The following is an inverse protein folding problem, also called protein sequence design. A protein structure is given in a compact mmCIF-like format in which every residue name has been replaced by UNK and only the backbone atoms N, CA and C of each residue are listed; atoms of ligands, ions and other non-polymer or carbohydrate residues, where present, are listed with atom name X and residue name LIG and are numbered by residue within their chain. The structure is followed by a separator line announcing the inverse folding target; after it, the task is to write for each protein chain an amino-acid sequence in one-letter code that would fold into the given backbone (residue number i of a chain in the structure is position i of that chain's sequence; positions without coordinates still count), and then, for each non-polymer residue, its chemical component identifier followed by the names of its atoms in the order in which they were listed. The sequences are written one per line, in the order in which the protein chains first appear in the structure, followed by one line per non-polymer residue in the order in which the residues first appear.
data_IF_738488368086
#
_entry.id   IF_738488368086
#
_cell.length_a   1.000
_cell.length_b   1.000
_cell.length_c   1.000
_cell.angle_alpha   90.00
_cell.angle_beta   90.00
_cell.angle_gamma   90.00
#
_symmetry.space_group_name_H-M   'P 1'
#
loop_
_entity.id
_entity.type
_entity.pdbx_description
1 polymer ?
#
# COMPACT_ATOMS: atom_id res chain seq x y z
N UNK A 1 11.90 -22.47 6.92
CA UNK A 1 10.24 -22.19 6.75
C UNK A 1 10.10 -20.58 6.96
N UNK A 2 9.05 -20.29 6.26
CA UNK A 2 8.56 -18.78 6.53
C UNK A 2 7.78 -18.77 7.53
N UNK A 3 8.10 -17.87 8.41
CA UNK A 3 7.31 -17.45 9.80
C UNK A 3 6.76 -15.65 9.93
N UNK A 4 7.11 -15.17 9.22
CA UNK A 4 6.50 -13.77 8.98
C UNK A 4 6.20 -13.51 7.70
N UNK A 5 5.19 -12.91 7.33
CA UNK A 5 4.68 -12.35 5.99
C UNK A 5 4.68 -10.66 6.48
N UNK A 6 5.22 -10.16 5.67
CA UNK A 6 5.37 -8.66 5.55
C UNK A 6 5.12 -7.94 4.33
N UNK A 7 3.69 -6.97 3.93
CA UNK A 7 3.37 -6.38 3.15
C UNK A 7 3.63 -5.44 3.02
N UNK A 8 3.61 -4.56 1.64
CA UNK A 8 3.08 -3.51 1.46
C UNK A 8 1.53 -3.44 1.92
N UNK A 9 1.03 -1.98 1.48
CA UNK A 9 -0.47 -1.22 2.01
C UNK A 9 -1.01 -1.38 -0.02
N UNK A 10 -0.31 -0.12 -0.05
CA UNK A 10 -0.85 0.30 -1.70
C UNK A 10 -0.89 -0.87 -2.71
N UNK A 11 -2.31 -1.15 -4.08
CA UNK A 11 -2.18 -1.77 -4.41
C UNK A 11 -1.25 -3.53 -4.31
N UNK A 12 -1.27 -3.66 -2.59
CA UNK A 12 -1.10 -4.61 -2.48
C UNK A 12 -2.54 -5.85 -1.53
N UNK A 13 -2.74 -4.94 -0.54
CA UNK A 13 -3.54 -5.37 0.00
C UNK A 13 -5.06 -4.54 0.10
N UNK A 14 -5.20 -3.45 -0.77
CA UNK A 14 -6.44 -3.02 -1.43
C UNK A 14 -5.84 -2.36 -2.43
N UNK A 15 -6.71 -1.86 -3.23
CA UNK A 15 -6.62 -0.67 -4.27
C UNK A 15 -6.12 0.56 -4.13
N UNK A 16 -4.95 0.78 -4.21
CA UNK A 16 -4.89 2.32 -4.52
C UNK A 16 -5.39 3.48 -4.54
N UNK A 17 -6.09 2.99 -5.89
CA UNK A 17 -7.31 3.85 -6.91
C UNK A 17 -9.02 4.14 -6.26
N UNK A 18 -8.84 2.67 -4.92
CA UNK A 18 -10.18 3.33 -4.25
C UNK A 18 -9.72 4.27 -2.78
N UNK A 19 -8.68 4.07 -2.79
CA UNK A 19 -8.23 5.37 -1.94
C UNK A 19 -8.67 6.93 -2.82
N UNK A 20 -8.09 7.10 -3.69
CA UNK A 20 -7.92 8.18 -4.40
C UNK A 20 -9.70 8.67 -5.29
N UNK A 21 -10.44 7.95 -5.28
CA UNK A 21 -11.68 7.33 -5.41
C UNK A 21 -12.36 8.39 -4.02
N UNK A 22 -12.28 7.76 -2.94
CA UNK A 22 -12.58 8.32 -2.04
C UNK A 22 -12.34 9.68 -1.80
N UNK A 23 -10.70 10.07 -1.89
CA UNK A 23 -10.44 11.78 -1.57
C UNK A 23 -10.84 12.30 -2.06
N UNK A 24 -11.56 11.76 -3.91
CA UNK A 24 -12.45 12.87 -4.85
C UNK A 24 -13.50 12.88 -4.09
N UNK A 25 -14.01 11.74 -3.86
CA UNK A 25 -15.52 12.12 -2.96
C UNK A 25 -16.01 13.07 -1.98
N UNK A 26 -14.49 12.95 -1.41
CA UNK A 26 -14.48 14.08 -0.02
C UNK A 26 -14.31 15.52 -0.85
N UNK A 27 -13.49 15.76 -1.76
CA UNK A 27 -13.42 17.02 -1.95
C UNK A 27 -14.79 17.12 -2.66
N UNK A 28 -15.24 16.45 -3.62
CA UNK A 28 -16.89 16.99 -4.14
C UNK A 28 -17.40 16.98 -2.92
N UNK A 29 -17.40 17.02 -1.89
CA UNK A 29 -18.65 16.92 -0.14
C UNK A 29 -17.67 17.94 -0.20
N UNK A 30 -16.67 19.20 -0.29
CA UNK A 30 -15.89 19.93 0.74
C UNK A 30 -16.31 21.06 0.09
N UNK A 31 -17.15 20.79 -1.35
CA UNK A 31 -17.05 22.19 -2.37
C UNK A 31 -18.41 21.84 -2.51
N UNK A 32 -19.36 21.04 -2.47
CA UNK A 32 -20.92 20.87 -1.94
C UNK A 32 -21.75 20.53 -3.88
N UNK A 33 -20.54 20.05 -4.85
CA UNK A 33 -21.04 19.43 -5.73
C UNK A 33 -20.65 18.04 -6.15
N UNK A 34 -21.56 16.75 -6.35
CA UNK A 34 -21.26 15.83 -6.17
C UNK A 34 -20.76 15.32 -7.31
N UNK A 35 -20.85 16.48 -8.78
CA UNK A 35 -20.32 16.09 -10.24
C UNK A 35 -18.74 16.39 -10.05
N UNK A 36 -18.17 16.69 -9.45
CA UNK A 36 -16.55 16.79 -8.95
C UNK A 36 -16.07 15.70 -9.11
N UNK A 37 -16.55 14.70 -8.15
CA UNK A 37 -16.23 13.81 -8.46
C UNK A 37 -15.91 13.00 -9.43
N UNK A 38 -17.14 12.70 -10.02
CA UNK A 38 -17.13 12.12 -10.89
C UNK A 38 -16.27 13.16 -12.38
N UNK A 39 -15.81 13.94 -12.13
CA UNK A 39 -15.44 14.78 -13.44
C UNK A 39 -13.53 13.98 -12.89
N UNK A 40 -13.25 14.66 -11.71
CA UNK A 40 -11.94 14.12 -10.78
C UNK A 40 -11.39 12.42 -11.38
N UNK A 41 -12.54 11.62 -11.49
CA UNK A 41 -12.10 10.27 -11.40
C UNK A 41 -11.88 9.59 -12.72
N UNK A 42 -12.80 10.43 -14.04
CA UNK A 42 -12.39 10.73 -15.65
C UNK A 42 -11.00 11.24 -15.41
N UNK A 43 -10.67 12.40 -15.37
CA UNK A 43 -9.50 12.64 -15.68
C UNK A 43 -8.37 12.00 -15.08
N UNK A 44 -8.32 11.54 -13.74
CA UNK A 44 -7.81 10.62 -13.31
C UNK A 44 -7.58 9.36 -14.28
N UNK A 45 -8.17 8.69 -14.24
CA UNK A 45 -8.68 7.66 -15.46
C UNK A 45 -7.53 8.07 -16.75
N UNK A 46 -7.96 9.17 -17.30
CA UNK A 46 -7.08 9.47 -18.30
C UNK A 46 -5.59 9.87 -18.33
N UNK A 47 -5.02 10.94 -17.40
CA UNK A 47 -3.91 11.07 -16.82
C UNK A 47 -3.83 11.30 -15.11
N UNK A 48 -3.01 10.62 -14.44
CA UNK A 48 -3.04 10.95 -12.71
C UNK A 48 -2.13 12.25 -12.54
N UNK A 49 -1.88 12.95 -13.70
CA UNK A 49 -0.87 14.13 -12.73
C UNK A 49 -2.23 15.70 -13.24
N UNK A 50 -1.63 16.55 -12.25
CA UNK A 50 -2.60 17.23 -12.34
C UNK A 50 -3.63 17.27 -12.51
N UNK A 51 -4.57 16.51 -11.84
CA UNK A 51 -6.38 16.56 -11.92
C UNK A 51 -6.74 17.35 -11.61
N UNK A 52 -6.39 18.09 -10.39
CA UNK A 52 -7.26 19.33 -10.09
C UNK A 52 -6.95 20.43 -10.47
N UNK A 53 -5.84 20.75 -11.42
CA UNK A 53 -5.81 21.99 -12.77
C UNK A 53 -6.44 21.28 -13.71
N UNK A 54 -6.77 20.51 -14.04
CA UNK A 54 -6.97 19.55 -15.64
C UNK A 54 -8.92 20.01 -15.42
N UNK A 55 -9.29 19.91 -14.38
CA UNK A 55 -10.95 20.26 -13.81
C UNK A 55 -11.35 21.29 -14.09
N UNK A 56 -10.12 22.30 -13.50
CA UNK A 56 -10.20 23.69 -14.21
C UNK A 56 -10.58 24.75 -12.47
N UNK A 57 -9.77 23.82 -11.96
CA UNK A 57 -9.70 24.57 -9.97
C UNK A 57 -8.64 25.55 -10.12
N UNK A 58 -8.76 26.62 -9.69
CA UNK A 58 -7.90 27.55 -9.21
C UNK A 58 -6.91 27.07 -8.46
N UNK A 59 -5.89 27.84 -8.44
CA UNK A 59 -4.41 27.86 -7.25
C UNK A 59 -5.00 27.52 -6.03
N UNK A 60 -5.57 28.33 -5.36
CA UNK A 60 -6.11 28.51 -4.38
C UNK A 60 -6.90 27.21 -4.17
N UNK A 61 -7.67 26.78 -4.48
CA UNK A 61 -8.71 25.50 -4.91
C UNK A 61 -8.43 24.23 -4.81
N UNK A 62 -7.22 24.37 -5.50
CA UNK A 62 -6.06 22.94 -5.71
C UNK A 62 -5.74 22.73 -4.25
N UNK A 63 -4.83 24.11 -3.76
CA UNK A 63 -4.65 23.51 -2.56
C UNK A 63 -5.74 22.86 -1.18
N UNK A 64 -6.95 23.67 -1.53
CA UNK A 64 -8.27 23.42 -0.53
C UNK A 64 -8.19 21.62 -1.03
N UNK A 65 -8.42 21.45 -2.77
CA UNK A 65 -8.57 19.97 -2.63
C UNK A 65 -7.69 19.11 -1.70
N UNK A 66 -6.24 19.48 -2.14
CA UNK A 66 -5.02 18.90 -1.76
C UNK A 66 -5.42 18.48 0.30
N UNK A 67 -6.01 19.66 0.72
CA UNK A 67 -6.34 19.42 2.00
C UNK A 67 -6.87 18.64 2.28
N UNK A 68 -7.83 18.71 1.94
CA UNK A 68 -9.11 17.72 1.77
C UNK A 68 -8.78 16.11 1.72
N UNK A 69 -8.36 15.94 0.34
CA UNK A 69 -7.80 14.65 -0.12
C UNK A 69 -6.74 14.08 1.08
N UNK A 70 -5.53 14.57 1.93
CA UNK A 70 -4.57 14.64 2.31
C UNK A 70 -5.54 14.27 3.90
N UNK A 71 -6.13 14.98 4.57
CA UNK A 71 -6.94 14.46 5.85
C UNK A 71 -7.91 13.92 5.50
N UNK A 72 -8.56 13.22 4.93
CA UNK A 72 -9.94 12.66 4.50
C UNK A 72 -9.41 11.32 5.35
N UNK A 73 -10.86 10.82 6.05
CA UNK A 73 -10.90 9.12 6.39
C UNK A 73 -11.77 8.66 5.15
N UNK A 74 -10.30 7.95 4.20
CA UNK A 74 -10.93 6.99 3.63
C UNK A 74 -12.38 6.03 3.73
N UNK A 75 -13.18 5.88 2.39
CA UNK A 75 -14.12 5.00 2.19
C UNK A 75 -13.90 3.55 1.59
N UNK A 76 -12.43 3.26 2.26
CA UNK A 76 -11.53 1.88 1.83
C UNK A 76 -12.03 0.52 2.68
N UNK A 77 -12.04 -0.51 1.87
CA UNK A 77 -12.06 -2.09 2.75
C UNK A 77 -11.30 -2.83 2.06
N UNK A 78 -10.82 -4.08 2.61
CA UNK A 78 -10.22 -5.16 2.50
C UNK A 78 -11.24 -6.04 1.79
N UNK A 79 -10.88 -6.67 0.66
CA UNK A 79 -11.43 -8.01 -0.04
C UNK A 79 -11.24 -8.68 0.83
N UNK A 80 -12.37 -10.47 0.23
CA UNK A 80 -12.84 -11.21 1.57
C UNK A 80 -10.79 -12.17 1.23
N UNK A 81 -10.93 -12.36 0.04
CA UNK A 81 -9.56 -13.08 -0.17
C UNK A 81 -8.36 -12.55 0.43
N UNK A 82 -8.22 -11.25 0.90
CA UNK A 82 -7.13 -10.46 1.84
C UNK A 82 -7.48 -10.88 3.02
N UNK A 83 -8.63 -10.53 3.71
CA UNK A 83 -9.37 -11.01 5.08
C UNK A 83 -8.91 -12.49 5.38
N UNK A 84 -9.83 -13.05 4.57
CA UNK A 84 -8.89 -14.17 4.80
C UNK A 84 -7.98 -14.96 5.05
N UNK A 85 -6.93 -14.30 3.92
CA UNK A 85 -5.47 -14.95 3.98
C UNK A 85 -4.87 -14.34 4.99
N UNK A 86 -5.13 -13.03 5.71
CA UNK A 86 -4.50 -12.40 6.68
C UNK A 86 -4.86 -13.74 8.21
N UNK A 87 -6.40 -14.12 7.80
CA UNK A 87 -7.11 -14.61 9.22
C UNK A 87 -5.71 -16.30 9.57
N UNK A 88 -6.13 -16.54 7.56
CA UNK A 88 -5.05 -18.05 7.58
C UNK A 88 -3.82 -18.32 8.34
N UNK A 89 -2.93 -16.98 8.11
CA UNK A 89 -1.60 -16.83 8.18
C UNK A 89 -1.77 -17.21 9.99
N UNK A 90 -2.85 -16.26 10.73
CA UNK A 90 -2.86 -15.94 11.96
C UNK A 90 -2.71 -17.23 12.64
N UNK A 91 -3.57 -17.90 11.99
CA UNK A 91 -3.67 -19.32 12.36
C UNK A 91 -2.80 -19.92 12.52
N UNK A 92 -2.21 -19.88 11.56
CA UNK A 92 -0.88 -21.13 11.25
C UNK A 92 0.51 -19.98 12.92
N UNK A 93 -0.11 -19.41 13.30
CA UNK A 93 1.26 -18.39 14.44
C UNK A 93 1.89 -17.73 13.38
N UNK A 94 1.84 -17.66 12.03
CA UNK A 94 2.83 -16.67 11.30
C UNK A 94 2.77 -14.84 11.67
N UNK A 95 3.54 -14.03 11.98
CA UNK A 95 3.97 -13.03 12.05
C UNK A 95 3.51 -12.31 11.06
N UNK A 96 2.46 -11.47 11.31
CA UNK A 96 1.89 -10.07 10.03
C UNK A 96 2.56 -9.09 10.40
N UNK A 97 3.69 -8.22 9.33
CA UNK A 97 3.96 -6.76 9.00
C UNK A 97 3.61 -6.21 8.11
N UNK A 98 3.39 -4.62 8.19
CA UNK A 98 3.22 -3.91 6.82
C UNK A 98 4.22 -3.10 7.23
N UNK A 99 5.00 -2.94 5.96
CA UNK A 99 5.64 -1.44 5.26
C UNK A 99 4.94 -0.96 4.19
N UNK A 100 4.78 0.30 4.39
CA UNK A 100 4.26 1.00 3.88
C UNK A 100 4.54 2.57 3.45
N UNK A 101 5.12 3.10 2.52
CA UNK A 101 5.50 4.66 2.48
C UNK A 101 4.35 5.40 2.38
N UNK A 102 4.84 6.57 2.58
CA UNK A 102 4.06 7.98 2.45
C UNK A 102 3.69 8.62 3.89
N UNK A 103 2.53 9.63 3.78
CA UNK A 103 2.62 10.88 5.03
C UNK A 103 2.04 9.85 5.72
N UNK A 104 2.59 9.90 7.06
CA UNK A 104 2.20 9.22 8.68
C UNK A 104 0.99 9.28 8.76
N UNK A 105 0.09 10.72 8.69
CA UNK A 105 -1.49 10.92 8.64
C UNK A 105 -2.03 10.00 7.81
N UNK A 106 -2.08 9.98 6.44
CA UNK A 106 -2.87 9.44 5.41
C UNK A 106 -2.39 8.10 5.83
N UNK A 107 -0.99 7.28 5.75
CA UNK A 107 -1.08 5.93 5.89
C UNK A 107 -1.93 4.92 7.14
N UNK A 108 -2.31 5.99 8.26
CA UNK A 108 -2.72 5.94 9.37
C UNK A 108 -4.48 5.73 9.29
N UNK A 109 -4.93 6.83 8.78
CA UNK A 109 -6.49 6.76 8.11
C UNK A 109 -6.72 5.72 7.40
N UNK A 110 -5.59 5.33 6.20
CA UNK A 110 -5.90 4.03 5.59
C UNK A 110 -5.76 2.55 6.27
N UNK A 111 -5.31 2.76 7.54
CA UNK A 111 -4.46 1.21 8.19
C UNK A 111 -6.18 1.63 9.28
N UNK A 112 -6.72 2.74 9.76
CA UNK A 112 -7.88 2.68 10.46
C UNK A 112 -9.01 2.22 9.85
N UNK A 113 -9.26 2.50 8.32
CA UNK A 113 -10.40 2.44 7.54
C UNK A 113 -10.51 1.28 6.86
N UNK A 114 -9.38 0.37 7.06
CA UNK A 114 -9.45 -0.95 6.70
C UNK A 114 -9.06 -1.76 7.87
N UNK A 115 -8.85 -1.66 8.55
CA UNK A 115 -9.34 -2.05 10.52
C UNK A 115 -8.34 -3.31 10.50
N UNK A 116 -6.90 -2.82 10.09
CA UNK A 116 -5.73 -3.66 9.95
C UNK A 116 -5.06 -3.35 11.64
N UNK A 117 -5.76 -3.03 12.11
CA UNK A 117 -4.87 -2.71 13.08
C UNK A 117 -4.75 -4.00 14.23
N UNK A 118 -6.13 -4.23 13.96
CA UNK A 118 -6.33 -5.91 14.53
C UNK A 118 -5.74 -6.96 14.34
N UNK A 119 -5.34 -7.48 13.04
CA UNK A 119 -5.28 -8.57 12.17
C UNK A 119 -3.77 -8.09 11.82
N UNK A 120 -2.50 -7.34 12.50
CA UNK A 120 -1.36 -7.69 12.10
C UNK A 120 -0.59 -7.08 13.24
N UNK A 121 0.57 -7.90 13.41
CA UNK A 121 1.62 -7.75 14.63
C UNK A 121 2.37 -6.01 14.62
N UNK A 122 2.69 -5.80 13.66
CA UNK A 122 3.37 -4.55 13.25
C UNK A 122 3.46 -3.95 12.02
N UNK A 123 3.40 -2.45 12.40
CA UNK A 123 3.71 -1.27 10.75
C UNK A 123 4.56 -0.76 10.95
N UNK A 124 5.24 -0.41 10.12
CA UNK A 124 6.46 0.57 9.94
C UNK A 124 5.81 1.43 8.43
N UNK A 125 5.56 3.15 8.90
CA UNK A 125 5.35 3.56 8.00
C UNK A 125 6.57 4.31 7.21
N UNK A 126 7.65 4.37 6.41
CA UNK A 126 8.49 4.63 6.33
C UNK A 126 9.21 6.26 6.68
N UNK A 127 8.35 6.96 6.20
CA UNK A 127 8.21 8.69 6.54
C UNK A 127 8.71 9.00 7.71
N UNK A 128 8.23 8.38 8.69
CA UNK A 128 8.27 8.15 10.40
C UNK A 128 9.34 7.66 10.70
N UNK A 129 10.50 7.05 9.80
CA UNK A 129 11.88 7.05 10.24
C UNK A 129 12.41 8.16 10.11
N UNK A 130 12.30 9.60 9.35
CA UNK A 130 12.69 10.30 8.66
C UNK A 130 12.66 11.22 7.85
N UNK A 131 11.37 11.26 7.12
CA UNK A 131 11.05 11.24 5.66
C UNK A 131 11.15 10.39 4.84
N UNK A 132 11.11 11.15 3.39
CA UNK A 132 10.64 10.33 2.18
C UNK A 132 12.28 9.38 1.67
N UNK A 133 13.37 9.49 2.19
CA UNK A 133 14.62 9.59 2.10
C UNK A 133 14.52 8.05 2.89
N UNK A 134 13.66 7.23 3.73
CA UNK A 134 13.66 6.35 4.23
C UNK A 134 12.38 5.50 3.55
N UNK A 135 12.31 5.84 2.46
CA UNK A 135 10.67 5.41 1.42
C UNK A 135 12.03 3.75 1.07
N UNK A 136 10.77 2.98 0.31
CA UNK A 136 11.77 1.61 -0.26
C UNK A 136 12.22 2.52 -1.46
N UNK A 137 13.45 1.70 -1.51
CA UNK A 137 14.02 0.62 -1.39
C UNK A 137 15.10 1.07 -0.07
N UNK A 138 14.84 1.64 0.61
CA UNK A 138 15.83 1.70 1.82
C UNK A 138 15.41 1.31 2.84
N UNK A 139 16.62 0.20 3.38
CA UNK A 139 16.72 -0.76 3.94
C UNK A 139 16.15 -0.40 5.80
N UNK A 140 16.00 0.50 6.13
CA UNK A 140 15.83 0.90 7.09
C UNK A 140 14.32 0.25 7.91
N UNK A 141 13.01 0.87 7.18
CA UNK A 141 12.07 -0.11 7.46
C UNK A 141 11.85 -1.63 7.79
N UNK A 142 12.53 -2.45 6.79
CA UNK A 142 13.04 -3.57 7.03
C UNK A 142 13.72 -4.39 7.99
N UNK A 143 14.96 -3.41 8.42
CA UNK A 143 15.77 -3.39 9.87
C UNK A 143 14.55 -3.20 10.78
N UNK A 144 14.23 -2.58 10.82
CA UNK A 144 12.79 -2.14 12.01
C UNK A 144 12.04 -3.12 12.21
N UNK A 145 11.54 -3.80 10.95
CA UNK A 145 10.54 -4.80 11.27
C UNK A 145 11.00 -5.82 11.53
N UNK A 146 12.63 -6.07 11.37
CA UNK A 146 12.79 -7.34 12.02
C UNK A 146 12.90 -7.75 13.37
N UNK A 147 13.31 -6.38 13.97
CA UNK A 147 13.46 -6.03 15.32
C UNK A 147 12.42 -6.29 15.86
N UNK A 148 11.36 -5.78 15.27
CA UNK A 148 9.69 -5.92 16.31
C UNK A 148 9.31 -7.15 16.10
N UNK A 149 9.17 -7.57 15.10
CA UNK A 149 8.45 -9.45 14.79
C UNK A 149 9.78 -10.58 15.17
N UNK A 150 11.09 -9.87 15.79
CA UNK A 150 11.79 -11.35 16.23
C UNK A 150 12.02 -12.42 15.24
N UNK A 151 11.88 -11.89 14.12
CA UNK A 151 12.81 -12.65 13.04
C UNK A 151 13.88 -12.80 12.52
N UNK A 152 14.49 -14.08 11.74
CA UNK A 152 15.37 -13.60 11.24
C UNK A 152 15.25 -13.65 9.48
N UNK A 153 15.67 -12.76 8.79
CA UNK A 153 15.27 -12.30 7.36
C UNK A 153 15.00 -13.47 6.24
N UNK A 154 15.97 -14.57 6.60
CA UNK A 154 15.63 -16.07 6.26
C UNK A 154 14.33 -16.69 6.68
N UNK A 155 13.53 -16.10 7.51
CA UNK A 155 12.30 -16.40 7.61
C UNK A 155 11.21 -15.71 7.63
N UNK A 156 11.73 -14.76 6.72
CA UNK A 156 10.47 -13.72 6.61
C UNK A 156 10.34 -13.45 4.76
N UNK A 157 9.10 -13.07 4.49
CA UNK A 157 8.80 -13.01 3.35
C UNK A 157 8.35 -11.57 3.01
N UNK A 158 8.83 -10.79 2.34
CA UNK A 158 8.22 -9.35 1.71
C UNK A 158 6.94 -9.46 0.20
N UNK A 159 5.99 -9.44 0.70
CA UNK A 159 5.12 -9.31 -0.72
C UNK A 159 4.63 -8.24 -0.92
N UNK A 160 5.06 -7.59 -2.18
CA UNK A 160 4.46 -6.41 -2.77
C UNK A 160 4.10 -6.36 -4.06
N UNK A 161 3.62 -5.55 -4.83
CA UNK A 161 3.00 -4.86 -6.04
C UNK A 161 4.09 -4.40 -7.10
N UNK A 162 5.10 -3.37 -6.70
CA UNK A 162 5.79 -2.87 -7.38
C UNK A 162 7.31 -2.82 -7.30
N UNK A 163 7.99 -3.73 -8.44
CA UNK A 163 8.93 -4.46 -8.64
C UNK A 163 9.81 -3.13 -8.78
N UNK A 164 10.18 -2.12 -8.68
CA UNK A 164 11.24 -0.68 -8.92
C UNK A 164 11.57 -0.62 -7.57
N UNK A 165 10.72 -0.79 -6.31
CA UNK A 165 11.21 -0.51 -5.39
C UNK A 165 10.91 -1.55 -3.69
N UNK A 166 10.24 -2.43 -3.94
CA UNK A 166 9.53 -3.58 -2.90
C UNK A 166 10.73 -4.64 -2.86
N UNK A 167 11.37 -5.08 -3.87
CA UNK A 167 12.40 -6.28 -3.41
C UNK A 167 13.76 -6.02 -3.29
N UNK A 168 14.22 -4.57 -3.72
CA UNK A 168 15.43 -4.84 -3.50
C UNK A 168 16.31 -4.59 -2.13
N UNK A 169 16.29 -3.87 -0.98
CA UNK A 169 16.04 -4.09 0.21
C UNK A 169 15.72 -5.64 0.84
N UNK A 170 14.90 -5.87 0.73
CA UNK A 170 14.69 -7.59 0.88
C UNK A 170 15.38 -8.35 0.78
N UNK A 171 15.74 -8.74 -0.90
CA UNK A 171 16.97 -9.45 -1.37
C UNK A 171 18.23 -9.27 -0.74
N UNK A 172 18.31 -8.20 -0.86
CA UNK A 172 20.03 -7.48 -0.39
C UNK A 172 20.18 -7.67 1.66
N UNK A 173 19.14 -7.92 2.12
CA UNK A 173 18.95 -8.21 3.53
C UNK A 173 18.65 -9.86 3.57
N UNK A 174 18.51 -10.50 2.32
CA UNK A 174 18.20 -11.96 2.86
C UNK A 174 16.89 -12.42 3.22
N UNK A 175 16.03 -11.79 3.10
CA UNK A 175 14.57 -11.75 2.99
C UNK A 175 14.04 -12.85 1.31
N UNK A 176 13.02 -13.47 1.91
CA UNK A 176 12.22 -14.05 1.09
C UNK A 176 11.66 -12.77 -0.35
N UNK A 177 11.14 -12.93 -1.19
CA UNK A 177 10.62 -11.88 -2.17
C UNK A 177 9.75 -12.14 -2.79
N UNK A 178 8.10 -12.10 -3.05
CA UNK A 178 7.26 -12.00 -3.54
C UNK A 178 6.59 -11.07 -4.16
N UNK A 179 6.78 -10.83 -5.57
CA UNK A 179 5.92 -10.27 -6.18
C UNK A 179 4.22 -10.68 -6.76
N UNK A 180 3.50 -9.69 -5.72
CA UNK A 180 1.90 -10.00 -6.34
C UNK A 180 1.44 -9.02 -7.57
N UNK A 181 1.27 -9.67 -8.40
CA UNK A 181 0.69 -9.50 -10.37
C UNK A 181 -0.52 -9.00 -10.07
N UNK A 182 -0.95 -8.03 -9.42
CA UNK A 182 -2.25 -7.51 -9.54
C UNK A 182 -2.57 -7.00 -10.76
N UNK A 183 -3.56 -7.54 -11.76
CA UNK A 183 -4.13 -7.11 -12.91
C UNK A 183 -4.96 -5.91 -12.64
N UNK A 184 -5.48 -5.19 -11.69
CA UNK A 184 -5.80 -3.72 -11.25
C UNK A 184 -4.57 -2.94 -10.69
N UNK A 185 -3.70 -3.58 -10.33
CA UNK A 185 -2.50 -2.54 -9.97
C UNK A 185 -1.61 -2.08 -11.10
N UNK A 186 -0.59 -0.93 -10.49
CA UNK A 186 -0.35 0.15 -11.75
C UNK A 186 0.94 -1.03 -12.27
N UNK A 187 1.53 -1.90 -11.83
CA UNK A 187 2.88 -2.74 -12.28
C UNK A 187 2.44 -3.96 -13.15
N UNK A 188 1.43 -4.07 -13.15
CA UNK A 188 0.81 -5.50 -13.63
C UNK A 188 1.72 -5.99 -14.89
N UNK A 189 1.60 -4.81 -15.48
CA UNK A 189 2.71 -5.29 -16.98
C UNK A 189 4.05 -4.82 -16.65
N UNK A 190 4.95 -4.90 -16.26
CA UNK A 190 5.89 -4.78 -15.54
C UNK A 190 6.69 -5.95 -16.14
N UNK A 191 7.69 -6.16 -16.72
CA UNK A 191 8.67 -7.02 -17.62
C UNK A 191 9.62 -7.71 -16.23
N UNK A 192 10.20 -8.47 -16.31
CA UNK A 192 11.36 -9.13 -16.38
C UNK A 192 11.61 -8.80 -15.04
N UNK A 193 11.51 -10.09 -13.85
CA UNK A 193 11.49 -10.09 -12.14
C UNK A 193 13.34 -10.41 -12.23
N UNK A 194 14.02 -10.58 -11.15
CA UNK A 194 14.92 -11.48 -10.71
C UNK A 194 14.45 -12.78 -10.38
N UNK A 195 15.02 -14.02 -11.02
CA UNK A 195 14.19 -15.01 -10.48
C UNK A 195 14.13 -15.64 -9.11
N UNK A 196 15.33 -14.26 -8.18
CA UNK A 196 14.90 -15.09 -6.67
C UNK A 196 13.38 -14.32 -6.59
N UNK A 197 13.00 -13.51 -6.86
CA UNK A 197 11.12 -13.32 -6.54
C UNK A 197 10.55 -13.92 -7.40
N UNK A 198 9.20 -14.63 -6.19
CA UNK A 198 8.45 -15.70 -6.73
C UNK A 198 7.32 -14.29 -7.07
N UNK A 199 6.15 -15.15 -7.83
CA UNK A 199 5.18 -14.54 -8.62
C UNK A 199 4.32 -15.20 -8.36
N UNK A 200 2.95 -14.00 -7.61
CA UNK A 200 1.75 -15.00 -7.32
C UNK A 200 0.77 -13.59 -7.95
N UNK A 201 -0.09 -14.34 -8.57
CA UNK A 201 -1.24 -13.54 -8.75
C UNK A 201 -2.53 -13.14 -8.45
N UNK A 202 -2.49 -13.99 -7.24
CA UNK A 202 -4.03 -13.84 -6.51
C UNK A 202 -3.02 -13.83 -4.83
N UNK A 203 -3.82 -12.79 -3.94
CA UNK A 203 -3.05 -12.33 -2.59
C UNK A 203 -2.74 -14.41 -1.92
N UNK A 204 -3.92 -15.10 -2.26
CA UNK A 204 -4.49 -16.37 -1.48
C UNK A 204 -3.31 -17.55 -2.02
N UNK A 205 -2.36 -16.87 -3.02
CA UNK A 205 -1.31 -18.25 -3.32
C UNK A 205 0.03 -17.74 -1.94
N UNK A 206 -0.08 -16.58 -1.51
CA UNK A 206 0.71 -16.51 0.07
C UNK A 206 0.78 -17.67 0.79
N UNK A 207 -0.48 -18.12 0.85
CA UNK A 207 -0.46 -19.50 1.32
C UNK A 207 0.41 -20.61 1.26
N UNK A 208 1.04 -20.71 0.16
CA UNK A 208 1.42 -21.36 -0.01
C UNK A 208 3.30 -21.69 -0.07
N UNK A 209 3.21 -20.28 0.04
CA UNK A 209 4.69 -20.15 0.59
C UNK A 209 5.29 -20.43 1.79
#
# INVERSE_FOLDING_TARGET
MIKGFVFDLDDTLYLERDYVYSGFRAVAQAFGDDAIADKLIRLFAEDRKNVYQRAGFSNEECQRCISVYREHLPAICLSDAVKETLSVLRARDCRIGIITDGRPQGQRNKMQALGLGAMVDAVVITDELGGEMFRKPNPAAFQKMKQILGLDYSEMVYVGDNPVKDFVAPLMLGMHACWLRNPDGLYFSAQEMDPAIMTINDITEVLTL
#
